data_IF_366770496132
#
_entry.id   IF_366770496132
#
_cell.length_a   1.000
_cell.length_b   1.000
_cell.length_c   1.000
_cell.angle_alpha   90.00
_cell.angle_beta   90.00
_cell.angle_gamma   90.00
#
_symmetry.space_group_name_H-M   'P 1'
#
loop_
_entity.id
_entity.type
_entity.pdbx_description
1 polymer ?
#
# COMPACT_ATOMS: atom_id res chain seq x y z
N UNK A 1 -28.30 -35.89 49.77
CA UNK A 1 -26.86 -35.52 49.57
C UNK A 1 -26.48 -35.17 48.07
N UNK A 2 -25.70 -33.97 48.05
CA UNK A 2 -25.08 -32.94 48.15
C UNK A 2 -23.70 -33.39 48.45
N UNK A 3 -23.19 -33.31 47.44
CA UNK A 3 -22.07 -32.56 46.85
C UNK A 3 -21.21 -32.71 45.30
N UNK A 4 -21.72 -31.56 44.66
CA UNK A 4 -20.79 -30.24 44.96
C UNK A 4 -18.98 -30.38 44.71
N UNK A 5 -18.51 -30.17 43.70
CA UNK A 5 -17.05 -29.41 43.48
C UNK A 5 -17.29 -28.86 42.04
N UNK A 6 -16.97 -27.03 42.73
CA UNK A 6 -17.18 -26.00 41.57
C UNK A 6 -15.28 -26.01 41.57
N UNK A 7 -15.27 -26.05 40.50
CA UNK A 7 -13.13 -25.69 40.15
C UNK A 7 -13.64 -24.43 39.46
N UNK A 8 -12.48 -23.16 40.61
CA UNK A 8 -12.51 -22.01 40.15
C UNK A 8 -11.46 -21.95 39.14
N UNK A 9 -11.75 -21.54 37.73
CA UNK A 9 -10.63 -20.94 36.84
C UNK A 9 -10.02 -19.77 37.25
N UNK A 10 -9.08 -19.53 37.62
CA UNK A 10 -8.84 -18.28 37.59
C UNK A 10 -7.83 -17.56 36.47
N UNK A 11 -8.32 -16.66 35.94
CA UNK A 11 -7.75 -16.08 35.12
C UNK A 11 -6.89 -15.46 34.90
N UNK A 12 -5.34 -15.57 34.49
CA UNK A 12 -4.32 -15.01 34.96
C UNK A 12 -4.61 -13.92 33.47
N UNK A 13 -4.87 -12.76 33.80
CA UNK A 13 -4.38 -11.58 32.89
C UNK A 13 -3.09 -11.15 32.92
N UNK A 14 -2.41 -11.25 32.00
CA UNK A 14 -0.70 -10.75 32.20
C UNK A 14 -0.50 -9.53 31.44
N UNK A 15 -0.80 -8.10 31.90
CA UNK A 15 -0.75 -7.28 31.26
C UNK A 15 0.77 -6.68 31.49
N UNK A 16 0.98 -7.20 30.05
CA UNK A 16 2.61 -5.95 29.96
C UNK A 16 2.44 -4.62 29.55
N UNK A 17 2.97 -3.95 31.63
CA UNK A 17 3.33 -2.58 31.26
C UNK A 17 4.41 -2.54 30.48
N UNK A 18 5.20 -1.54 29.51
CA UNK A 18 6.22 -0.70 29.17
C UNK A 18 7.05 -0.10 29.77
N UNK A 19 8.04 -0.72 30.26
CA UNK A 19 9.08 0.13 30.67
C UNK A 19 9.59 1.01 30.41
N UNK A 20 9.84 2.12 30.55
CA UNK A 20 10.23 3.66 30.59
C UNK A 20 11.48 3.52 30.40
N UNK A 21 12.98 4.02 30.19
CA UNK A 21 14.43 3.78 30.46
C UNK A 21 15.14 4.79 31.11
N UNK A 22 15.66 4.30 32.36
CA UNK A 22 16.22 5.18 32.93
C UNK A 22 17.92 5.61 32.03
N UNK A 23 18.12 6.91 32.35
CA UNK A 23 19.20 7.16 32.06
C UNK A 23 20.70 6.95 32.40
N UNK A 24 21.31 6.15 31.66
CA UNK A 24 22.78 5.94 31.84
C UNK A 24 24.15 6.41 30.79
N UNK A 25 24.92 7.21 31.06
CA UNK A 25 26.14 7.75 30.75
C UNK A 25 27.12 6.64 30.42
N UNK A 26 27.71 6.73 29.44
CA UNK A 26 28.89 6.68 28.75
C UNK A 26 29.09 7.18 27.02
N UNK A 27 30.21 7.93 26.88
CA UNK A 27 31.28 7.55 27.55
C UNK A 27 32.35 7.57 26.08
N UNK A 28 32.71 8.57 25.16
CA UNK A 28 33.27 8.94 24.12
C UNK A 28 34.61 8.27 24.22
N UNK A 29 35.47 8.21 23.44
CA UNK A 29 36.92 8.04 23.38
C UNK A 29 37.23 7.08 21.97
N UNK A 30 37.32 7.11 20.36
CA UNK A 30 39.00 7.55 20.14
C UNK A 30 40.13 6.41 19.86
N UNK A 31 40.26 5.62 19.08
CA UNK A 31 40.41 6.12 17.91
C UNK A 31 41.54 4.73 16.74
N UNK A 32 41.62 5.12 15.86
CA UNK A 32 42.60 4.94 14.84
C UNK A 32 42.89 3.12 14.58
N UNK A 33 42.37 2.22 13.54
CA UNK A 33 43.77 3.10 12.47
C UNK A 33 43.62 1.40 11.57
N UNK A 34 43.54 1.70 9.88
CA UNK A 34 44.61 0.57 8.97
C UNK A 34 43.50 0.42 8.16
N UNK A 35 43.33 1.57 6.52
CA UNK A 35 43.12 1.54 5.56
C UNK A 35 44.20 0.82 4.58
N UNK A 36 44.32 -0.32 3.95
CA UNK A 36 45.48 -0.55 3.46
C UNK A 36 44.41 -1.00 1.86
N UNK A 37 44.27 -0.06 0.41
CA UNK A 37 43.69 -0.19 -0.44
C UNK A 37 44.83 -1.44 -1.26
N UNK A 38 44.11 -2.07 -2.12
CA UNK A 38 44.55 -2.73 -3.53
C UNK A 38 43.79 -2.42 -4.63
N UNK A 39 43.78 -1.85 -5.65
CA UNK A 39 43.86 -1.51 -7.06
C UNK A 39 44.17 -3.09 -7.88
N UNK A 40 43.77 -2.93 -9.06
CA UNK A 40 43.89 -4.12 -10.29
C UNK A 40 44.07 -2.95 -11.27
N UNK A 41 45.33 -2.90 -12.08
CA UNK A 41 46.05 -2.53 -13.41
C UNK A 41 45.20 -2.62 -14.62
N UNK A 42 45.50 -1.40 -15.14
CA UNK A 42 44.88 -1.77 -16.87
C UNK A 42 45.66 -2.26 -17.70
N UNK A 43 44.99 -2.52 -18.74
CA UNK A 43 45.66 -2.90 -20.05
C UNK A 43 44.56 -2.67 -21.20
N UNK A 44 45.58 -1.79 -22.18
CA UNK A 44 45.73 -0.81 -23.06
C UNK A 44 45.09 -2.05 -24.48
N UNK A 45 44.23 -1.51 -25.77
CA UNK A 45 44.30 -2.04 -26.77
C UNK A 45 43.60 -0.61 -27.54
N UNK A 46 44.91 -0.31 -28.36
CA UNK A 46 45.05 1.29 -29.71
C UNK A 46 44.87 0.94 -31.00
N UNK A 47 44.22 1.40 -31.52
CA UNK A 47 44.04 1.85 -33.39
C UNK A 47 43.10 1.82 -33.87
N UNK A 48 42.52 2.88 -34.72
CA UNK A 48 42.82 4.41 -35.54
C UNK A 48 42.34 4.72 -36.53
N UNK A 49 42.27 5.91 -36.51
CA UNK A 49 41.97 7.14 -37.45
C UNK A 49 41.23 6.72 -38.57
N UNK A 50 40.64 7.73 -39.52
CA UNK A 50 39.93 7.92 -40.81
C UNK A 50 39.06 9.34 -40.92
N UNK A 51 39.87 10.33 -40.92
CA UNK A 51 39.28 11.66 -41.73
C UNK A 51 39.03 11.60 -42.82
N UNK A 52 38.48 12.93 -43.37
CA UNK A 52 37.09 12.93 -43.74
C UNK A 52 36.93 13.80 -45.24
N UNK A 53 36.22 14.51 -46.32
CA UNK A 53 36.12 15.04 -47.44
C UNK A 53 34.31 15.71 -48.19
N UNK A 54 34.55 16.73 -48.21
CA UNK A 54 33.44 17.60 -47.86
C UNK A 54 33.11 17.48 -50.29
N UNK A 55 31.99 17.69 -50.35
CA UNK A 55 31.19 18.79 -51.01
C UNK A 55 29.90 18.59 -51.80
N UNK A 56 29.16 19.69 -50.96
CA UNK A 56 28.66 20.41 -51.40
C UNK A 56 27.66 20.51 -52.77
N UNK A 57 26.63 20.60 -52.39
CA UNK A 57 25.83 21.58 -53.54
C UNK A 57 24.03 22.19 -53.38
N UNK A 58 23.98 23.16 -53.50
CA UNK A 58 23.01 24.37 -53.15
C UNK A 58 21.67 24.09 -54.07
N UNK A 59 20.41 24.14 -53.41
CA UNK A 59 19.47 24.79 -54.65
C UNK A 59 18.14 25.87 -53.58
N UNK A 60 18.33 26.49 -53.88
CA UNK A 60 17.65 27.74 -52.97
C UNK A 60 16.07 27.75 -54.20
N UNK A 61 15.24 27.37 -53.33
CA UNK A 61 13.78 27.92 -53.87
C UNK A 61 12.55 28.38 -52.99
N UNK A 62 12.51 29.71 -53.10
CA UNK A 62 11.01 30.52 -52.67
C UNK A 62 10.69 30.02 -51.67
N UNK A 63 10.66 31.19 -50.41
CA UNK A 63 9.18 31.33 -49.90
C UNK A 63 8.42 31.52 -50.23
N UNK A 64 6.86 31.18 -50.52
CA UNK A 64 5.29 31.24 -50.57
C UNK A 64 4.97 31.25 -49.01
N UNK A 65 4.05 32.26 -48.78
CA UNK A 65 3.72 32.76 -47.42
C UNK A 65 2.27 32.05 -47.71
N UNK A 66 2.51 31.24 -46.64
CA UNK A 66 0.30 30.93 -46.76
C UNK A 66 0.09 31.15 -45.69
N UNK A 67 -0.97 32.35 -45.78
CA UNK A 67 -1.64 32.97 -44.33
C UNK A 67 -2.10 31.60 -43.61
N UNK A 68 -1.95 32.21 -42.25
CA UNK A 68 -2.54 31.36 -41.35
C UNK A 68 -3.98 31.25 -41.10
N UNK A 69 -4.26 29.94 -41.28
CA UNK A 69 -5.35 29.12 -41.01
C UNK A 69 -4.77 28.94 -38.89
N UNK A 70 -5.66 30.03 -38.44
CA UNK A 70 -5.56 29.62 -36.87
C UNK A 70 -6.23 28.67 -36.73
N UNK A 71 -5.39 27.37 -36.18
CA UNK A 71 -6.40 26.50 -35.58
C UNK A 71 -7.57 26.86 -34.40
N UNK A 72 -8.77 26.58 -34.72
CA UNK A 72 -10.03 27.00 -34.31
C UNK A 72 -9.94 26.42 -32.82
N UNK A 73 -9.89 26.94 -31.76
CA UNK A 73 -10.06 26.88 -30.76
C UNK A 73 -11.09 26.29 -29.96
N UNK A 74 -10.79 24.68 -29.69
CA UNK A 74 -12.36 24.07 -29.60
C UNK A 74 -12.96 24.28 -28.45
N UNK A 75 -13.81 25.17 -28.12
CA UNK A 75 -14.39 25.23 -26.91
C UNK A 75 -14.40 24.21 -26.17
N UNK A 76 -13.68 24.09 -25.09
CA UNK A 76 -13.76 22.32 -24.35
C UNK A 76 -15.77 21.86 -24.15
N UNK A 77 -15.57 20.88 -25.30
CA UNK A 77 -16.76 20.40 -24.98
C UNK A 77 -17.03 19.77 -23.52
N UNK A 78 -17.87 20.22 -22.84
CA UNK A 78 -18.45 19.73 -21.37
C UNK A 78 -18.08 18.54 -21.39
N UNK A 79 -16.95 17.95 -20.84
CA UNK A 79 -16.62 16.15 -20.96
C UNK A 79 -17.70 15.53 -20.13
N UNK A 80 -18.05 14.76 -20.75
CA UNK A 80 -19.44 14.17 -19.96
C UNK A 80 -19.32 13.71 -18.27
N UNK A 81 -20.18 13.77 -17.46
CA UNK A 81 -19.92 13.47 -16.21
C UNK A 81 -19.35 12.04 -16.43
N UNK A 82 -18.24 11.68 -15.15
CA UNK A 82 -17.57 10.62 -15.63
C UNK A 82 -18.47 9.55 -14.45
N UNK A 83 -19.05 8.61 -15.37
CA UNK A 83 -20.04 7.86 -14.92
C UNK A 83 -19.61 7.37 -13.44
N UNK A 84 -18.77 6.93 -13.07
CA UNK A 84 -18.28 6.17 -11.62
C UNK A 84 -18.49 7.94 -11.20
N UNK A 85 -18.47 8.69 -10.96
CA UNK A 85 -18.86 9.75 -10.22
C UNK A 85 -20.33 9.99 -9.84
N UNK A 86 -20.82 9.93 -11.30
CA UNK A 86 -22.65 9.99 -11.07
C UNK A 86 -22.66 8.54 -10.20
N UNK A 87 -22.13 7.66 -10.01
CA UNK A 87 -22.62 6.21 -9.30
C UNK A 87 -22.28 6.54 -7.73
N UNK A 88 -21.25 7.17 -7.37
CA UNK A 88 -21.10 7.81 -5.93
C UNK A 88 -21.74 8.34 -5.92
N UNK A 89 -21.76 9.56 -6.13
CA UNK A 89 -23.44 10.38 -6.24
C UNK A 89 -24.94 9.92 -5.63
N UNK A 90 -24.52 8.77 -6.94
CA UNK A 90 -26.29 7.90 -6.35
C UNK A 90 -26.02 7.22 -5.35
N UNK A 91 -25.50 6.60 -4.99
CA UNK A 91 -24.50 5.74 -3.79
C UNK A 91 -25.04 6.82 -2.44
N UNK A 92 -24.47 7.96 -2.10
CA UNK A 92 -24.32 8.91 -1.40
C UNK A 92 -25.72 9.20 -0.68
N UNK A 93 -26.36 9.41 -1.83
CA UNK A 93 -27.75 10.19 -2.15
C UNK A 93 -28.86 8.65 -1.33
N UNK A 94 -28.67 7.32 -1.33
CA UNK A 94 -29.08 6.08 -0.63
C UNK A 94 -29.06 6.11 0.75
N UNK A 95 -27.81 7.23 1.22
CA UNK A 95 -27.74 6.79 2.71
C UNK A 95 -26.48 5.72 3.12
N UNK A 96 -27.06 5.24 4.63
CA UNK A 96 -26.27 3.74 4.85
C UNK A 96 -27.31 2.40 4.94
N UNK A 97 -26.66 1.68 4.60
CA UNK A 97 -26.79 0.36 3.94
C UNK A 97 -28.27 0.03 5.52
N UNK A 98 -29.15 -0.46 5.05
CA UNK A 98 -30.07 -0.88 6.28
C UNK A 98 -29.57 -2.58 6.36
N UNK A 99 -28.63 -2.82 6.83
CA UNK A 99 -28.25 -4.60 7.33
C UNK A 99 -29.15 -5.07 8.43
N UNK A 100 -30.44 -4.53 8.99
CA UNK A 100 -31.11 -5.31 10.37
C UNK A 100 -31.54 -6.30 10.25
N UNK A 101 -32.23 -6.33 8.78
CA UNK A 101 -32.80 -7.34 8.30
C UNK A 101 -31.80 -8.56 7.33
N UNK A 102 -31.27 -10.22 8.75
CA UNK A 102 -31.29 -11.46 7.88
C UNK A 102 -31.54 -11.85 6.74
N UNK A 103 -32.88 -11.57 6.08
CA UNK A 103 -33.89 -12.51 5.53
C UNK A 103 -33.97 -11.50 3.88
N UNK A 104 -33.08 -10.37 3.83
CA UNK A 104 -32.73 -9.61 2.30
C UNK A 104 -31.72 -9.64 2.17
N UNK A 105 -31.54 -10.11 0.80
CA UNK A 105 -29.65 -9.79 0.53
C UNK A 105 -29.19 -8.45 1.19
N UNK A 106 -28.12 -8.27 2.08
CA UNK A 106 -27.68 -7.06 2.78
C UNK A 106 -28.07 -6.07 1.47
N UNK A 107 -28.33 -5.14 1.76
CA UNK A 107 -28.73 -3.91 1.33
C UNK A 107 -27.31 -3.27 0.99
N UNK A 108 -26.26 -4.18 1.61
CA UNK A 108 -24.82 -3.48 0.76
C UNK A 108 -24.21 -4.21 -0.64
N UNK A 109 -24.85 -5.89 -0.33
CA UNK A 109 -24.45 -6.40 -1.77
C UNK A 109 -25.51 -6.02 -2.89
N UNK A 110 -26.68 -6.02 -2.68
CA UNK A 110 -27.54 -5.23 -3.77
C UNK A 110 -26.54 -3.71 -4.68
N UNK A 111 -25.82 -2.83 -3.73
CA UNK A 111 -25.24 -2.11 -4.28
C UNK A 111 -24.13 -2.38 -4.94
N UNK A 112 -23.41 -3.71 -4.69
CA UNK A 112 -22.17 -3.70 -5.48
C UNK A 112 -22.71 -4.20 -6.92
N UNK A 113 -24.00 -4.59 -6.81
CA UNK A 113 -24.41 -5.01 -9.01
C UNK A 113 -24.80 -3.47 -9.00
N UNK A 114 -25.12 -2.71 -8.68
CA UNK A 114 -25.50 -1.28 -9.11
C UNK A 114 -23.97 -0.85 -10.15
N UNK A 115 -23.12 -0.91 -10.04
CA UNK A 115 -21.69 -1.08 -10.60
C UNK A 115 -21.50 -1.82 -12.16
N UNK A 116 -22.32 -2.59 -12.05
CA UNK A 116 -22.32 -3.58 -13.40
C UNK A 116 -22.68 -3.16 -14.79
N UNK A 117 -23.41 -2.02 -14.38
CA UNK A 117 -23.97 -1.06 -15.94
C UNK A 117 -23.51 -0.07 -16.06
N UNK A 118 -21.92 0.20 -14.93
CA UNK A 118 -21.15 1.49 -15.67
C UNK A 118 -19.93 0.89 -16.11
N UNK A 119 -19.92 1.17 -17.38
CA UNK A 119 -18.66 1.06 -18.62
C UNK A 119 -17.80 0.66 -18.27
N UNK A 120 -16.70 -0.33 -18.32
CA UNK A 120 -15.69 -1.00 -18.04
C UNK A 120 -14.73 -0.76 -19.25
N UNK A 121 -13.13 -0.14 -19.07
CA UNK A 121 -12.39 0.01 -19.83
C UNK A 121 -11.56 -0.88 -19.73
N UNK A 122 -10.96 -1.54 -20.77
CA UNK A 122 -9.97 -2.24 -20.94
C UNK A 122 -8.71 -1.83 -21.29
N UNK A 123 -8.56 -0.30 -20.92
CA UNK A 123 -6.80 0.65 -20.96
C UNK A 123 -6.44 0.08 -19.53
N UNK A 124 -5.32 0.15 -19.49
CA UNK A 124 -4.96 0.13 -18.09
C UNK A 124 -5.05 1.75 -17.46
N UNK A 125 -5.39 1.65 -16.45
CA UNK A 125 -5.05 2.65 -15.07
C UNK A 125 -4.38 2.68 -14.09
N UNK A 126 -4.09 3.44 -13.83
CA UNK A 126 -2.98 3.59 -12.57
C UNK A 126 -3.65 4.87 -11.18
N UNK A 127 -3.50 4.38 -10.05
CA UNK A 127 -3.91 4.58 -9.00
C UNK A 127 -3.12 5.02 -7.81
N UNK A 128 -2.93 5.71 -6.67
CA UNK A 128 -1.71 5.31 -5.57
C UNK A 128 -3.21 5.09 -4.50
N UNK A 129 -2.93 4.43 -3.16
CA UNK A 129 -3.30 4.82 -1.69
C UNK A 129 -2.59 4.76 -0.71
N UNK A 130 -2.74 5.15 0.63
CA UNK A 130 -1.68 5.03 1.66
C UNK A 130 -2.33 3.65 2.61
N UNK A 131 -1.94 2.94 3.11
CA UNK A 131 -2.06 2.55 4.01
C UNK A 131 -1.66 2.92 5.32
N UNK A 132 -2.21 2.70 6.67
CA UNK A 132 -1.94 3.68 7.63
C UNK A 132 -1.86 3.17 8.84
N UNK A 133 -1.12 2.35 9.76
CA UNK A 133 -1.87 1.89 10.85
C UNK A 133 -1.44 2.95 12.07
N UNK A 134 -2.95 2.79 12.45
CA UNK A 134 -3.45 4.04 13.10
C UNK A 134 -3.00 3.53 14.99
N UNK A 135 -2.71 2.12 14.94
CA UNK A 135 -2.38 2.09 16.27
C UNK A 135 -4.20 1.59 16.94
N UNK A 136 -5.08 1.78 16.67
CA UNK A 136 -6.45 1.69 17.14
C UNK A 136 -7.19 0.73 16.53
N UNK A 137 -6.97 -0.54 16.14
CA UNK A 137 -7.71 -1.61 15.39
C UNK A 137 -6.83 -3.05 15.93
N UNK A 138 -6.60 -3.00 17.32
CA UNK A 138 -5.18 -4.17 17.61
C UNK A 138 -4.67 -4.86 16.45
N UNK A 139 -3.92 -4.21 15.83
CA UNK A 139 -3.67 -4.56 14.28
C UNK A 139 -2.04 -4.06 14.42
N UNK A 140 -1.15 -4.93 13.65
CA UNK A 140 -1.63 -6.66 13.72
C UNK A 140 -1.29 -7.59 14.92
N UNK A 141 -1.99 -8.71 14.71
CA UNK A 141 -1.76 -9.38 15.78
C UNK A 141 -0.90 -10.34 14.98
N UNK A 142 0.63 -10.43 16.16
CA UNK A 142 1.56 -11.59 15.75
C UNK A 142 1.25 -13.27 16.48
N UNK A 143 1.56 -14.30 15.28
CA UNK A 143 0.47 -15.17 15.97
C UNK A 143 1.83 -16.26 15.63
N UNK A 144 2.82 -16.97 16.91
CA UNK A 144 3.88 -17.35 16.81
C UNK A 144 3.34 -19.03 16.54
N UNK A 145 2.96 -19.26 15.14
CA UNK A 145 2.34 -20.67 15.55
C UNK A 145 3.72 -21.77 14.38
N UNK A 146 5.02 -20.83 14.38
CA UNK A 146 5.84 -21.70 13.60
C UNK A 146 5.84 -22.90 14.39
N UNK A 147 5.72 -24.22 14.13
CA UNK A 147 6.14 -25.84 14.74
C UNK A 147 7.29 -26.14 14.16
N UNK A 148 8.03 -25.44 13.85
CA UNK A 148 9.68 -26.30 13.41
C UNK A 148 10.42 -26.71 14.43
N UNK A 149 9.73 -27.61 14.96
CA UNK A 149 9.97 -28.34 16.69
C UNK A 149 10.28 -27.17 17.96
N UNK A 150 8.91 -27.25 18.47
CA UNK A 150 8.51 -26.78 20.16
C UNK A 150 9.54 -25.36 20.22
N UNK A 151 8.88 -24.09 19.92
CA UNK A 151 9.00 -22.97 20.56
C UNK A 151 10.67 -22.43 20.14
N UNK A 152 11.37 -22.06 19.48
CA UNK A 152 12.70 -21.36 19.18
C UNK A 152 12.55 -20.08 20.17
N UNK A 153 12.92 -20.25 20.92
CA UNK A 153 12.81 -18.68 22.25
C UNK A 153 14.44 -18.55 22.19
N UNK A 154 14.88 -16.74 21.90
CA UNK A 154 16.38 -16.38 22.21
C UNK A 154 16.37 -16.62 23.43
N UNK A 155 17.72 -17.21 23.77
CA UNK A 155 18.11 -17.67 25.06
C UNK A 155 18.66 -16.87 25.74
N UNK A 156 18.88 -15.48 25.46
CA UNK A 156 19.29 -14.33 25.79
C UNK A 156 17.46 -13.55 26.71
N UNK A 157 17.20 -13.42 26.02
CA UNK A 157 15.83 -12.53 26.14
C UNK A 157 14.59 -13.69 26.17
N UNK A 158 14.50 -14.61 25.57
CA UNK A 158 13.13 -15.36 26.32
C UNK A 158 12.19 -14.93 25.25
N UNK A 159 12.87 -14.43 23.89
CA UNK A 159 12.16 -13.74 22.95
C UNK A 159 11.08 -14.75 22.21
N UNK A 160 10.67 -15.10 21.30
CA UNK A 160 9.83 -15.60 20.16
C UNK A 160 10.89 -14.84 18.87
N UNK A 161 11.54 -16.03 18.43
CA UNK A 161 11.90 -15.99 16.85
C UNK A 161 11.39 -16.64 15.83
N UNK A 162 11.25 -15.39 14.89
CA UNK A 162 10.25 -15.58 14.15
C UNK A 162 11.20 -16.17 13.13
N UNK A 163 9.69 -17.62 12.42
CA UNK A 163 10.39 -18.53 11.61
C UNK A 163 9.44 -19.07 10.37
N UNK A 164 9.51 -19.82 9.58
CA UNK A 164 8.64 -20.14 8.39
C UNK A 164 6.90 -20.85 9.24
N UNK A 165 5.88 -20.24 9.23
CA UNK A 165 5.00 -20.53 9.05
C UNK A 165 4.23 -19.95 10.57
N UNK A 166 4.68 -19.10 10.83
CA UNK A 166 4.21 -17.70 11.91
C UNK A 166 3.34 -17.05 10.95
N UNK A 167 2.15 -16.52 11.63
CA UNK A 167 0.82 -15.79 10.75
C UNK A 167 0.80 -14.20 11.36
N UNK A 168 0.45 -13.71 10.65
CA UNK A 168 -0.07 -11.84 11.08
C UNK A 168 -0.45 -11.68 10.19
N UNK A 169 -2.46 -11.73 10.93
CA UNK A 169 -3.24 -11.30 10.39
C UNK A 169 -3.50 -9.71 10.93
N UNK A 170 -3.82 -8.86 10.05
CA UNK A 170 -3.67 -7.48 10.01
C UNK A 170 -4.77 -6.53 9.75
N UNK A 171 -5.08 -5.57 9.61
CA UNK A 171 -5.83 -4.51 9.23
C UNK A 171 -5.57 -3.31 9.58
N UNK A 172 -5.24 -2.32 8.95
CA UNK A 172 -5.38 -1.19 8.49
C UNK A 172 -5.72 0.03 8.05
N UNK A 173 -6.18 1.41 7.94
CA UNK A 173 -6.67 2.09 7.66
C UNK A 173 -6.32 2.60 6.00
N UNK A 174 -6.95 2.79 5.58
CA UNK A 174 -7.17 3.24 3.77
C UNK A 174 -6.99 4.48 3.37
N UNK A 175 -6.29 4.80 2.79
CA UNK A 175 -6.54 6.64 2.35
C UNK A 175 -6.17 6.87 1.10
N UNK A 176 -6.52 7.83 0.25
CA UNK A 176 -6.53 8.01 -1.04
C UNK A 176 -4.66 8.80 -1.35
N UNK A 177 -4.69 8.99 -2.37
CA UNK A 177 -2.82 9.77 -2.72
C UNK A 177 -2.86 10.82 -1.98
N UNK A 178 -3.99 11.57 -1.75
CA UNK A 178 -3.59 13.21 -0.94
C UNK A 178 -3.82 12.96 0.23
N UNK A 179 -3.99 12.18 0.65
CA UNK A 179 -4.37 11.74 2.35
C UNK A 179 -5.56 12.80 3.03
N UNK A 180 -6.19 13.52 1.81
CA UNK A 180 -7.18 14.08 2.41
C UNK A 180 -8.61 13.29 2.27
N UNK A 181 -8.86 11.97 2.41
CA UNK A 181 -9.80 10.76 2.13
C UNK A 181 -9.64 9.88 2.36
N UNK A 182 -10.76 9.70 3.87
CA UNK A 182 -10.40 7.99 4.69
C UNK A 182 -11.30 7.27 3.20
N UNK A 183 -10.92 6.33 2.76
CA UNK A 183 -11.31 5.20 1.50
C UNK A 183 -12.17 4.28 2.42
N UNK A 184 -11.22 3.65 3.34
CA UNK A 184 -11.59 1.96 4.03
C UNK A 184 -10.52 1.59 4.52
N UNK A 185 -10.44 0.28 4.26
CA UNK A 185 -9.24 -0.73 5.81
C UNK A 185 -8.57 -1.49 4.23
N UNK A 186 -7.53 -2.06 4.86
CA UNK A 186 -7.17 -3.07 4.39
C UNK A 186 -7.17 -4.33 5.54
N UNK A 187 -7.39 -5.62 5.14
CA UNK A 187 -7.54 -6.69 5.98
C UNK A 187 -6.55 -8.00 5.39
N UNK A 188 -6.19 -8.78 6.26
CA UNK A 188 -5.59 -9.70 5.48
C UNK A 188 -4.19 -10.90 6.00
N UNK A 189 -3.75 -11.24 5.62
CA UNK A 189 -2.58 -11.88 6.35
C UNK A 189 -1.48 -12.15 5.73
N UNK A 190 -0.32 -11.92 6.60
CA UNK A 190 0.98 -12.60 6.41
C UNK A 190 1.39 -13.83 6.91
N UNK A 191 1.85 -14.51 5.97
CA UNK A 191 2.91 -15.80 6.29
C UNK A 191 4.01 -15.46 6.47
N UNK A 192 4.65 -15.91 7.35
CA UNK A 192 6.34 -15.55 7.47
C UNK A 192 7.03 -16.53 6.93
N UNK A 193 7.93 -15.97 6.09
CA UNK A 193 8.44 -17.44 5.35
C UNK A 193 9.99 -17.16 5.48
N UNK A 194 10.55 -16.00 5.53
CA UNK A 194 12.77 -15.57 6.10
C UNK A 194 12.61 -14.87 6.62
N UNK A 195 13.43 -14.36 7.60
CA UNK A 195 13.82 -13.18 7.89
C UNK A 195 15.48 -13.48 7.31
N UNK A 196 15.93 -11.77 7.06
CA UNK A 196 16.99 -11.48 6.49
C UNK A 196 17.77 -10.48 7.16
N UNK A 197 18.42 -11.00 8.39
CA UNK A 197 19.48 -10.03 9.53
C UNK A 197 20.20 -9.30 8.68
N UNK A 198 20.18 -7.69 9.08
CA UNK A 198 21.15 -6.69 8.80
C UNK A 198 20.61 -5.85 6.83
N UNK A 199 19.63 -6.63 6.57
CA UNK A 199 19.06 -6.01 5.57
C UNK A 199 18.33 -4.92 5.76
N UNK A 200 18.07 -4.04 4.95
CA UNK A 200 16.97 -2.72 4.68
C UNK A 200 18.07 -1.28 4.39
N UNK A 201 17.36 0.06 4.58
CA UNK A 201 18.26 0.99 4.93
C UNK A 201 18.48 1.23 6.59
N UNK A 202 19.50 2.09 6.53
CA UNK A 202 19.61 2.58 7.68
C UNK A 202 18.41 2.95 8.68
N UNK A 203 18.51 4.09 8.34
CA UNK A 203 16.47 4.66 9.07
C UNK A 203 15.79 3.73 9.08
N UNK A 204 15.64 2.35 8.39
CA UNK A 204 14.49 1.36 8.39
C UNK A 204 15.06 1.03 10.04
N UNK A 205 16.10 0.25 9.57
CA UNK A 205 16.59 -0.70 10.82
C UNK A 205 16.88 0.10 12.18
N UNK A 206 16.53 1.19 12.29
CA UNK A 206 16.74 2.08 13.28
C UNK A 206 15.52 2.47 14.23
N UNK A 207 14.23 1.88 12.91
CA UNK A 207 13.28 2.21 13.86
C UNK A 207 12.40 0.95 14.40
N UNK A 208 11.97 1.23 15.84
CA UNK A 208 11.83 0.51 16.59
C UNK A 208 10.39 -0.82 15.67
N UNK A 209 10.41 -1.64 16.33
CA UNK A 209 9.24 -2.79 15.39
C UNK A 209 10.31 -3.45 13.96
N UNK A 210 10.73 -2.79 13.44
CA UNK A 210 11.44 -2.96 11.99
C UNK A 210 12.69 -3.84 12.01
N UNK A 211 11.87 -5.43 11.77
CA UNK A 211 12.56 -6.82 11.46
C UNK A 211 12.61 -7.06 9.79
N UNK A 212 13.68 -6.97 9.32
CA UNK A 212 14.11 -7.50 8.13
C UNK A 212 13.13 -8.75 7.18
N UNK A 213 12.23 -8.79 7.58
CA UNK A 213 11.62 -10.20 6.82
C UNK A 213 10.59 -10.44 5.49
N UNK A 214 10.49 -11.51 4.90
CA UNK A 214 9.63 -11.74 3.76
C UNK A 214 8.32 -12.65 4.40
N UNK A 215 7.35 -12.07 4.08
CA UNK A 215 6.48 -12.72 4.30
C UNK A 215 5.41 -12.96 2.71
N UNK A 216 4.71 -13.86 2.87
CA UNK A 216 3.75 -14.11 1.36
C UNK A 216 1.99 -13.82 2.09
N UNK A 217 1.60 -12.66 1.15
CA UNK A 217 0.55 -11.92 1.71
C UNK A 217 -0.59 -12.56 0.65
N UNK A 218 -1.99 -12.52 1.44
CA UNK A 218 -2.98 -12.44 0.76
C UNK A 218 -4.00 -11.43 1.86
N UNK A 219 -4.40 -10.43 0.85
CA UNK A 219 -5.33 -9.23 1.50
C UNK A 219 -6.20 -8.73 0.47
N UNK A 220 -7.07 -7.84 1.10
CA UNK A 220 -8.21 -7.39 0.35
C UNK A 220 -8.04 -5.41 0.59
N UNK A 221 -7.85 -4.66 -0.03
CA UNK A 221 -8.58 -3.31 0.06
C UNK A 221 -9.92 -2.92 -0.13
N UNK A 222 -10.38 -2.36 1.19
CA UNK A 222 -11.70 -2.18 0.91
C UNK A 222 -12.11 -0.31 0.87
N UNK A 223 -12.74 -0.22 0.12
CA UNK A 223 -13.18 1.46 -0.84
C UNK A 223 -15.03 1.06 -0.29
N UNK A 224 -15.55 0.70 0.78
CA UNK A 224 -16.89 1.00 1.15
C UNK A 224 -17.92 0.72 -0.18
N UNK A 225 -18.68 1.16 -0.03
CA UNK A 225 -19.73 1.38 -1.54
C UNK A 225 -19.34 1.12 -2.65
N UNK A 226 -17.96 1.00 -3.20
CA UNK A 226 -17.22 1.01 -4.41
C UNK A 226 -16.80 -0.73 -4.19
N UNK A 227 -17.18 -1.65 -3.63
CA UNK A 227 -16.24 -2.90 -3.29
C UNK A 227 -14.94 -2.48 -2.57
N UNK A 228 -14.42 -3.89 -3.48
CA UNK A 228 -12.94 -4.16 -2.71
C UNK A 228 -12.36 -4.91 -4.23
N UNK A 229 -10.90 -4.83 -3.80
CA UNK A 229 -9.44 -5.80 -4.91
C UNK A 229 -9.39 -6.29 -3.37
N UNK A 230 -8.74 -7.62 -4.57
CA UNK A 230 -7.89 -9.01 -3.82
C UNK A 230 -6.64 -8.75 -4.19
N UNK A 231 -5.48 -9.25 -3.87
CA UNK A 231 -4.20 -9.00 -4.32
C UNK A 231 -3.04 -10.36 -3.15
N UNK A 232 -2.51 -11.26 -4.11
CA UNK A 232 -1.54 -11.96 -3.07
C UNK A 232 -0.05 -11.74 -3.73
N UNK A 233 0.85 -11.60 -2.53
CA UNK A 233 1.97 -11.95 -3.56
C UNK A 233 2.81 -11.32 -2.06
N UNK A 234 4.33 -11.14 -2.50
CA UNK A 234 5.71 -11.29 -1.44
C UNK A 234 5.30 -9.70 -0.68
N UNK A 235 5.24 -9.77 0.66
CA UNK A 235 6.17 -8.66 1.32
C UNK A 235 7.09 -8.74 2.13
N UNK A 236 7.98 -7.92 1.22
CA UNK A 236 9.33 -7.42 1.67
C UNK A 236 9.29 -5.96 2.28
N UNK A 237 9.61 -5.97 3.81
CA UNK A 237 9.14 -4.46 4.25
C UNK A 237 10.65 -3.61 4.22
N UNK A 238 11.12 -3.98 3.58
CA UNK A 238 12.05 -3.25 3.34
C UNK A 238 13.09 -2.75 1.93
N UNK A 239 12.16 -3.11 0.74
CA UNK A 239 12.26 -3.14 -0.24
C UNK A 239 10.73 -3.34 -1.00
N UNK A 240 10.61 -2.47 -2.40
CA UNK A 240 9.62 -2.37 -2.93
C UNK A 240 8.85 -3.90 -3.44
N UNK A 241 7.79 -4.61 -3.80
CA UNK A 241 7.13 -5.70 -3.88
C UNK A 241 6.07 -5.64 -5.09
N UNK A 242 5.97 -6.59 -6.28
CA UNK A 242 4.71 -6.61 -6.75
C UNK A 242 4.07 -7.62 -6.32
N UNK A 243 2.54 -7.50 -6.10
CA UNK A 243 1.09 -8.71 -6.05
C UNK A 243 0.51 -8.55 -6.91
N UNK A 244 -0.19 -9.62 -7.37
CA UNK A 244 -0.63 -10.04 -8.09
C UNK A 244 -2.03 -9.74 -7.62
N UNK A 245 -3.25 -8.86 -8.66
CA UNK A 245 -4.52 -8.68 -8.06
C UNK A 245 -5.26 -9.77 -8.98
N UNK A 246 -6.18 -10.77 -7.71
CA UNK A 246 -6.59 -12.02 -8.04
C UNK A 246 -8.42 -11.82 -8.21
N UNK A 247 -8.61 -10.13 -8.21
CA UNK A 247 -9.78 -9.95 -8.55
C UNK A 247 -10.67 -8.68 -7.67
N UNK A 248 -11.98 -9.12 -7.41
CA UNK A 248 -12.36 -7.83 -6.53
C UNK A 248 -14.25 -7.45 -6.78
N UNK A 249 -14.85 -6.59 -6.31
CA UNK A 249 -16.18 -6.22 -6.08
C UNK A 249 -16.61 -5.25 -6.78
N UNK A 250 -18.10 -4.96 -7.24
CA UNK A 250 -18.25 -3.43 -7.51
C UNK A 250 -17.54 -2.79 -8.55
N UNK A 251 -17.48 -1.50 -7.96
CA UNK A 251 -16.09 -1.18 -8.93
C UNK A 251 -15.06 -1.73 -9.74
N UNK A 252 -14.73 -2.62 -8.58
CA UNK A 252 -12.97 -3.83 -8.99
C UNK A 252 -13.85 -5.03 -9.48
N UNK A 253 -15.10 -5.20 -9.63
CA UNK A 253 -15.79 -7.07 -9.94
C UNK A 253 -14.79 -7.51 -10.97
N UNK A 254 -14.07 -6.70 -12.58
CA UNK A 254 -13.47 -7.42 -13.08
C UNK A 254 -12.13 -7.03 -13.28
N UNK A 255 -11.56 -6.53 -11.92
CA UNK A 255 -10.25 -5.97 -12.23
C UNK A 255 -9.15 -6.79 -11.93
N UNK A 256 -7.99 -6.52 -13.35
CA UNK A 256 -6.85 -7.41 -13.34
C UNK A 256 -6.22 -6.80 -13.33
N UNK A 257 -4.56 -7.16 -13.26
CA UNK A 257 -3.39 -6.22 -12.97
C UNK A 257 -2.40 -6.79 -11.83
N UNK A 258 -1.80 -5.68 -11.17
CA UNK A 258 -0.30 -5.80 -10.42
C UNK A 258 -0.90 -4.56 -9.57
N UNK A 259 -0.15 -4.60 -7.99
CA UNK A 259 -0.11 -3.75 -7.13
C UNK A 259 1.43 -3.48 -6.71
N UNK A 260 1.99 -2.25 -6.77
CA UNK A 260 3.19 -2.27 -6.00
C UNK A 260 2.64 -1.49 -4.94
N UNK A 261 3.88 -2.54 -3.84
CA UNK A 261 4.06 -2.37 -2.67
C UNK A 261 5.23 -1.59 -2.27
N UNK A 262 5.02 -0.52 -1.38
CA UNK A 262 6.15 0.37 -1.46
C UNK A 262 6.22 0.93 0.17
N UNK A 263 7.11 -0.29 0.96
CA UNK A 263 7.01 0.33 2.56
C UNK A 263 7.69 1.56 3.07
N UNK A 264 7.43 2.36 3.46
CA UNK A 264 8.07 3.71 4.31
C UNK A 264 8.45 3.22 5.28
N UNK A 265 7.47 2.91 6.48
CA UNK A 265 7.60 2.48 7.62
C UNK A 265 7.20 0.82 7.89
N UNK A 266 7.73 0.28 9.16
CA UNK A 266 6.90 -0.91 9.21
C UNK A 266 5.45 -0.74 9.98
N UNK A 267 4.62 0.22 9.35
CA UNK A 267 2.95 0.87 9.69
C UNK A 267 2.82 1.64 9.02
N UNK A 268 3.30 2.02 7.54
CA UNK A 268 2.94 2.99 6.66
C UNK A 268 3.45 2.26 5.30
N UNK A 269 2.18 1.94 4.16
CA UNK A 269 2.55 1.77 3.20
C UNK A 269 1.94 2.52 1.96
N UNK A 270 2.61 2.80 0.93
CA UNK A 270 2.29 3.26 -0.10
C UNK A 270 1.66 2.07 -1.38
N UNK A 271 0.44 1.81 -1.84
CA UNK A 271 0.52 0.73 -3.17
C UNK A 271 0.04 1.56 -4.25
N UNK A 272 0.66 1.44 -5.03
CA UNK A 272 0.35 1.78 -6.65
C UNK A 272 -0.10 0.74 -7.44
N UNK A 273 -1.41 0.77 -7.47
CA UNK A 273 -2.30 -0.02 -8.53
C UNK A 273 -2.37 0.46 -10.16
N UNK A 274 -1.62 -0.81 -10.58
CA UNK A 274 -2.12 -0.91 -11.87
C UNK A 274 -2.70 -1.85 -12.88
N UNK A 275 -4.17 -1.96 -13.15
CA UNK A 275 -5.27 -2.34 -13.07
C UNK A 275 -5.84 -1.59 -14.62
N UNK A 276 -6.85 -2.81 -14.89
CA UNK A 276 -7.43 -2.82 -16.21
C UNK A 276 -8.88 -3.31 -16.11
N UNK A 277 -10.11 -3.69 -17.25
CA UNK A 277 -10.65 -4.05 -16.50
C UNK A 277 -11.72 -3.11 -15.62
N UNK A 278 -11.93 -1.97 -15.19
CA UNK A 278 -12.53 -0.90 -14.03
C UNK A 278 -12.79 0.18 -15.22
N UNK A 279 -14.42 1.01 -14.57
CA UNK A 279 -14.77 2.00 -14.93
C UNK A 279 -13.62 3.45 -15.15
N UNK A 280 -14.11 4.04 -15.87
CA UNK A 280 -12.98 5.42 -15.47
C UNK A 280 -12.77 5.32 -14.09
N UNK A 281 -11.10 5.95 -13.60
CA UNK A 281 -11.43 6.43 -12.27
C UNK A 281 -11.72 7.65 -11.82
N UNK A 282 -12.49 7.68 -10.65
CA UNK A 282 -13.18 8.65 -10.35
C UNK A 282 -11.77 9.86 -9.66
N UNK A 283 -11.92 10.78 -9.98
CA UNK A 283 -11.37 12.04 -9.65
C UNK A 283 -10.64 11.94 -8.20
N UNK A 284 -10.79 11.64 -7.31
CA UNK A 284 -10.44 11.50 -5.88
C UNK A 284 -9.51 10.04 -5.65
N UNK A 285 -9.33 9.61 -6.55
CA UNK A 285 -8.20 7.86 -7.30
C UNK A 285 -7.36 8.94 -7.87
N UNK A 286 -7.67 9.88 -8.57
CA UNK A 286 -6.30 10.71 -9.09
C UNK A 286 -5.51 11.83 -8.46
N UNK A 287 -5.89 11.75 -7.31
CA UNK A 287 -5.92 12.80 -6.67
C UNK A 287 -4.01 13.40 -6.65
N UNK A 288 -3.93 14.84 -6.12
CA UNK A 288 -2.18 14.98 -6.42
C UNK A 288 -1.46 13.62 -5.43
N UNK A 289 -0.13 12.99 -5.60
CA UNK A 289 0.32 12.25 -4.90
C UNK A 289 1.20 13.01 -3.91
N UNK A 290 0.84 12.68 -2.68
CA UNK A 290 1.59 13.18 -1.62
C UNK A 290 2.84 12.99 -1.52
N UNK A 291 4.04 12.73 -1.54
CA UNK A 291 5.68 12.57 -1.23
C UNK A 291 5.05 11.23 -0.06
N UNK A 292 6.16 10.38 -0.45
CA UNK A 292 6.25 9.16 0.59
C UNK A 292 7.63 9.53 1.57
N UNK A 293 6.97 9.79 3.07
CA UNK A 293 8.55 9.81 3.67
C UNK A 293 8.00 9.56 5.06
N UNK A 294 9.00 9.23 6.34
CA UNK A 294 8.59 8.61 7.41
C UNK A 294 7.52 9.28 8.38
N UNK A 295 7.50 10.83 8.16
CA UNK A 295 6.27 11.38 9.18
C UNK A 295 5.17 11.82 8.37
N UNK A 296 4.81 11.02 7.09
CA UNK A 296 3.52 10.69 6.15
C UNK A 296 2.27 10.87 7.03
N UNK A 297 1.01 11.33 6.89
CA UNK A 297 0.03 11.33 7.77
C UNK A 297 -1.15 11.66 7.36
N UNK A 298 -2.10 11.12 7.75
CA UNK A 298 -3.75 11.60 7.00
C UNK A 298 -4.26 13.34 7.77
N UNK A 299 -5.02 13.70 6.97
CA UNK A 299 -5.24 14.81 7.26
C UNK A 299 -6.39 14.98 8.75
N UNK A 300 -6.15 15.90 9.46
CA UNK A 300 -6.86 15.90 10.79
C UNK A 300 -8.10 15.39 10.48
N UNK A 301 -8.49 15.56 9.24
CA UNK A 301 -10.29 15.57 8.88
C UNK A 301 -10.70 14.35 8.08
N UNK A 302 -9.63 13.62 7.63
CA UNK A 302 -9.73 12.57 7.26
C UNK A 302 -10.02 11.28 8.42
N UNK A 303 -8.70 11.56 9.29
CA UNK A 303 -8.71 10.45 10.25
C UNK A 303 -10.16 11.08 11.37
N UNK A 304 -10.28 12.24 11.50
CA UNK A 304 -11.97 11.51 12.28
C UNK A 304 -13.05 11.76 11.55
N UNK A 305 -12.94 11.22 10.34
CA UNK A 305 -14.20 10.92 9.56
C UNK A 305 -14.85 11.47 9.56
N UNK A 306 -14.41 13.30 9.30
CA UNK A 306 -15.71 14.25 8.88
C UNK A 306 -16.12 14.41 7.61
N UNK A 307 -17.46 14.76 7.80
CA UNK A 307 -18.36 15.30 6.43
C UNK A 307 -17.19 15.68 5.14
N UNK A 308 -17.41 15.00 3.82
CA UNK A 308 -16.18 15.39 2.56
C UNK A 308 -15.01 14.72 2.92
N UNK A 309 -14.69 14.18 4.02
CA UNK A 309 -13.67 12.95 3.89
C UNK A 309 -13.28 12.00 4.17
N UNK A 310 -14.58 11.41 3.71
CA UNK A 310 -14.90 10.20 3.86
C UNK A 310 -15.69 9.75 2.62
N UNK A 311 -15.12 8.53 1.91
CA UNK A 311 -16.20 7.54 0.94
C UNK A 311 -17.56 7.19 1.70
N UNK A 312 -18.26 7.47 0.73
CA UNK A 312 -19.55 6.60 1.33
C UNK A 312 -19.79 5.91 1.82
N UNK A 313 -19.67 5.06 2.50
CA UNK A 313 -20.38 4.39 3.26
C UNK A 313 -18.54 3.63 3.43
N UNK A 314 -17.91 4.17 4.07
CA UNK A 314 -16.29 3.93 3.85
C UNK A 314 -16.20 2.76 4.69
N UNK A 315 -15.18 1.62 4.85
CA UNK A 315 -15.30 0.35 5.31
C UNK A 315 -14.59 0.73 6.64
N UNK A 316 -14.91 0.32 8.08
CA UNK A 316 -14.19 0.56 8.99
C UNK A 316 -14.52 -0.28 9.94
#
# INVERSE_FOLDING_TARGET
MATSMMATHTQVMSSMAIPRPSKSKSGYNSARAGLRMALPSATTLQRSFGTPSKQTAKSVRRVTVSVLEASRVETPRDLAPNPAELMMEKLAAMGKPNDTELSKMSDLADRLFLWDDVPKLATKQTFTVYELNEFNRDSPAFLELSRQSVNKIDPETGAHIKALGDQVPFTNTLYDSSLELRLGITTGICLHMKNYPGRGAQELRDLQFFTPDHYETIMSWYFGDMGHICGMGPFINFQDTLMGITGGSGFFAEAKGVVRLHPVTPFKFQYTFTISGIPELPKFLTAPLVPCHFGVEASPAAQQCKPGHTLPNYTD
#
